data_IF_839299180684
#
_entry.id   IF_839299180684
#
_cell.length_a   1.000
_cell.length_b   1.000
_cell.length_c   1.000
_cell.angle_alpha   90.00
_cell.angle_beta   90.00
_cell.angle_gamma   90.00
#
_symmetry.space_group_name_H-M   'P 1'
#
loop_
_entity.id
_entity.type
_entity.pdbx_description
1 polymer ?
#
# COMPACT_ATOMS: atom_id res chain seq x y z
N UNK A 1 5.51 30.50 -63.21
CA UNK A 1 5.72 29.74 -63.05
C UNK A 1 5.23 30.29 -61.22
N UNK A 2 4.47 28.87 -60.76
CA UNK A 2 4.14 29.24 -59.09
C UNK A 2 5.54 29.46 -58.69
N UNK A 3 5.48 29.86 -57.17
CA UNK A 3 5.71 28.49 -56.05
C UNK A 3 4.78 28.46 -54.92
N UNK A 4 4.58 27.56 -54.40
CA UNK A 4 3.37 26.83 -53.61
C UNK A 4 3.88 27.49 -52.17
N UNK A 5 2.78 27.63 -50.82
CA UNK A 5 2.72 28.05 -49.96
C UNK A 5 3.55 26.77 -49.27
N UNK A 6 4.18 27.31 -48.43
CA UNK A 6 3.72 26.24 -46.82
C UNK A 6 3.79 27.00 -45.30
N UNK A 7 3.01 26.82 -44.39
CA UNK A 7 2.54 27.10 -43.13
C UNK A 7 3.06 26.96 -42.33
N UNK A 8 4.10 28.05 -41.78
CA UNK A 8 4.81 27.78 -39.86
C UNK A 8 4.06 28.08 -38.97
N UNK A 9 2.51 27.62 -39.00
CA UNK A 9 1.72 28.09 -37.62
C UNK A 9 2.65 28.35 -36.48
N UNK A 10 2.14 29.53 -36.17
CA UNK A 10 1.72 29.29 -34.41
C UNK A 10 3.23 28.64 -33.09
N UNK A 11 4.04 28.93 -32.44
CA UNK A 11 4.41 29.03 -32.00
C UNK A 11 4.77 30.04 -30.92
N UNK A 12 4.42 30.60 -29.60
CA UNK A 12 5.36 31.21 -28.46
C UNK A 12 4.22 32.80 -28.34
N UNK A 13 3.13 32.47 -28.00
CA UNK A 13 2.52 33.49 -27.59
C UNK A 13 2.64 32.42 -25.97
N UNK A 14 3.12 33.31 -24.66
CA UNK A 14 2.92 33.97 -23.99
C UNK A 14 4.14 34.48 -23.19
N UNK A 15 5.33 35.51 -23.58
CA UNK A 15 5.64 35.77 -22.37
C UNK A 15 4.99 37.12 -21.40
N UNK A 16 5.69 37.39 -20.61
CA UNK A 16 5.39 38.22 -18.92
C UNK A 16 3.78 37.64 -17.97
N UNK A 17 4.52 37.11 -16.89
CA UNK A 17 4.10 37.78 -15.86
C UNK A 17 5.42 38.05 -14.97
N UNK A 18 5.75 39.16 -14.91
CA UNK A 18 6.58 40.13 -14.04
C UNK A 18 6.18 40.13 -13.21
N UNK A 19 7.19 39.60 -11.84
CA UNK A 19 6.50 40.96 -10.61
C UNK A 19 5.13 41.00 -9.81
N UNK A 20 4.90 40.60 -8.97
CA UNK A 20 3.96 40.93 -7.79
C UNK A 20 4.24 42.24 -7.29
N UNK A 21 3.56 42.89 -6.89
CA UNK A 21 4.06 44.34 -5.99
C UNK A 21 4.29 44.10 -4.66
N UNK A 22 5.30 45.40 -4.34
CA UNK A 22 6.58 45.01 -3.40
C UNK A 22 5.27 45.42 -1.89
N UNK A 23 5.37 44.65 -0.89
CA UNK A 23 5.16 44.70 0.63
C UNK A 23 4.01 43.99 1.02
N UNK A 24 4.77 42.43 0.74
CA UNK A 24 4.73 41.22 1.89
C UNK A 24 5.17 39.99 1.55
N UNK A 25 6.53 40.03 2.04
CA UNK A 25 6.81 38.36 2.15
C UNK A 25 5.60 37.39 3.36
N UNK A 26 4.87 36.52 2.56
CA UNK A 26 4.74 35.52 2.39
C UNK A 26 6.62 34.68 2.25
N UNK A 27 7.22 34.45 2.93
CA UNK A 27 8.43 33.17 2.59
C UNK A 27 7.19 31.91 2.10
N UNK A 28 8.09 31.80 0.73
CA UNK A 28 6.97 30.34 0.36
C UNK A 28 7.76 29.54 1.73
N UNK A 29 6.96 29.12 2.62
CA UNK A 29 7.10 28.15 3.27
C UNK A 29 6.98 26.69 2.27
N UNK A 30 8.49 26.08 2.87
CA UNK A 30 8.37 25.37 1.73
C UNK A 30 7.66 23.91 2.40
N UNK A 31 7.19 23.55 1.31
CA UNK A 31 6.03 22.60 1.86
C UNK A 31 6.13 21.45 2.59
N UNK A 32 6.55 21.50 3.80
CA UNK A 32 6.78 20.57 4.70
C UNK A 32 6.03 19.71 4.59
N UNK A 33 6.36 18.61 3.60
CA UNK A 33 5.88 16.97 3.30
C UNK A 33 6.26 16.24 4.53
N UNK A 34 5.47 16.10 5.39
CA UNK A 34 5.49 14.90 6.46
C UNK A 34 5.43 13.69 6.01
N UNK A 35 5.65 12.59 6.30
CA UNK A 35 5.49 11.04 5.82
C UNK A 35 3.94 10.93 6.76
N UNK A 36 3.12 10.58 6.20
CA UNK A 36 1.87 10.16 6.78
C UNK A 36 1.27 8.98 6.83
N UNK A 37 1.05 8.49 7.91
CA UNK A 37 0.33 6.87 8.02
C UNK A 37 -0.92 7.29 7.38
N UNK A 38 -1.10 6.62 6.71
CA UNK A 38 -2.40 6.33 6.12
C UNK A 38 -2.75 4.32 6.59
N UNK A 39 -3.25 4.72 8.00
CA UNK A 39 -3.47 3.32 8.86
C UNK A 39 -5.11 2.59 8.08
N UNK A 40 -4.52 1.73 8.05
CA UNK A 40 -6.24 1.04 6.97
C UNK A 40 -7.32 0.92 8.14
N UNK A 41 -8.22 1.75 7.16
CA UNK A 41 -9.65 1.40 7.82
C UNK A 41 -10.37 0.56 7.57
N UNK A 42 -11.16 0.30 7.74
CA UNK A 42 -12.36 -1.32 7.74
C UNK A 42 -13.39 -0.60 6.37
N UNK A 43 -13.62 0.40 6.16
CA UNK A 43 -14.32 0.88 4.96
C UNK A 43 -13.34 0.50 3.46
N UNK A 44 -12.52 0.89 3.72
CA UNK A 44 -11.22 0.72 2.61
C UNK A 44 -11.18 -0.88 2.16
N UNK A 45 -11.93 -2.14 2.76
CA UNK A 45 -12.21 -3.59 2.51
C UNK A 45 -13.61 -3.17 2.24
N UNK A 46 -13.89 -4.29 1.05
CA UNK A 46 -15.03 -4.63 0.89
C UNK A 46 -15.07 -6.08 2.16
N UNK A 47 -16.87 -5.91 1.93
CA UNK A 47 -17.18 -6.89 3.16
C UNK A 47 -16.62 -8.48 2.27
N UNK A 48 -16.54 -9.29 3.61
CA UNK A 48 -16.28 -10.84 3.33
C UNK A 48 -16.87 -11.76 3.13
N UNK A 49 -17.25 -12.66 2.19
CA UNK A 49 -18.50 -13.81 2.40
C UNK A 49 -18.37 -15.08 2.12
N UNK A 50 -16.61 -14.98 1.71
CA UNK A 50 -16.08 -16.37 1.48
C UNK A 50 -14.61 -16.47 1.56
N UNK A 51 -13.76 -17.47 1.96
CA UNK A 51 -12.47 -17.49 1.79
C UNK A 51 -11.91 -16.78 1.01
N UNK A 52 -12.17 -16.50 -0.34
CA UNK A 52 -11.52 -16.33 -1.67
C UNK A 52 -11.61 -14.54 -1.55
N UNK A 53 -12.70 -14.00 -1.10
CA UNK A 53 -12.73 -12.72 -0.77
C UNK A 53 -11.55 -12.43 0.95
N UNK A 54 -11.34 -13.18 1.37
CA UNK A 54 -10.60 -12.60 2.60
C UNK A 54 -9.17 -13.25 1.88
N UNK A 55 -8.84 -14.04 0.85
CA UNK A 55 -7.52 -13.86 0.09
C UNK A 55 -7.45 -13.13 -0.75
N UNK A 56 -8.45 -12.46 -1.29
CA UNK A 56 -8.49 -11.12 -2.03
C UNK A 56 -7.66 -9.94 -1.01
N UNK A 57 -8.84 -9.81 0.00
CA UNK A 57 -8.46 -8.50 1.15
C UNK A 57 -7.03 -9.03 1.64
N UNK A 58 -6.67 -10.32 2.09
CA UNK A 58 -5.47 -10.65 2.71
C UNK A 58 -4.15 -9.87 1.37
N UNK A 59 -4.62 -10.24 0.16
CA UNK A 59 -3.45 -10.10 -0.90
C UNK A 59 -3.36 -8.18 -1.28
N UNK A 60 -4.65 -7.39 -0.98
CA UNK A 60 -4.60 -6.25 -1.27
C UNK A 60 -4.14 -5.49 -0.14
N UNK A 61 -4.23 -5.95 1.47
CA UNK A 61 -3.46 -5.03 1.92
C UNK A 61 -2.06 -5.43 2.35
N UNK A 62 -1.54 -6.88 1.97
CA UNK A 62 0.19 -7.03 1.76
C UNK A 62 0.61 -6.17 1.16
N UNK A 63 0.01 -5.77 -0.51
CA UNK A 63 0.37 -4.92 -1.33
C UNK A 63 0.49 -3.41 -1.37
N UNK A 64 -0.71 -2.82 -0.41
CA UNK A 64 -0.59 -1.87 0.38
C UNK A 64 0.39 -1.09 1.50
N UNK A 65 0.67 -2.32 2.21
CA UNK A 65 1.63 -2.26 2.80
C UNK A 65 3.32 -2.41 2.39
N UNK A 66 3.52 -2.54 1.21
CA UNK A 66 4.36 -2.93 0.55
C UNK A 66 4.75 -1.43 -0.24
N UNK A 67 4.07 -1.09 -0.37
CA UNK A 67 3.97 0.31 -1.50
C UNK A 67 3.84 1.11 -0.18
N UNK A 68 3.18 1.51 1.09
CA UNK A 68 3.43 2.58 2.09
C UNK A 68 5.14 2.21 2.67
N UNK A 69 5.25 1.21 3.06
CA UNK A 69 6.87 1.10 3.44
C UNK A 69 7.85 1.39 2.12
N UNK A 70 7.29 1.20 0.94
CA UNK A 70 8.83 1.52 -0.14
C UNK A 70 8.76 2.97 0.03
N UNK A 71 7.58 3.87 0.33
CA UNK A 71 7.60 5.59 0.86
C UNK A 71 8.20 5.51 1.95
N UNK A 72 8.51 4.82 2.82
CA UNK A 72 9.10 5.43 3.73
C UNK A 72 10.30 5.13 3.77
N UNK A 73 10.49 4.02 3.00
CA UNK A 73 12.43 3.93 2.70
C UNK A 73 12.72 4.93 2.25
N UNK A 74 12.21 5.61 1.01
CA UNK A 74 12.47 6.83 0.50
C UNK A 74 12.09 8.01 0.91
N UNK A 75 11.37 8.15 2.03
CA UNK A 75 11.24 9.54 3.00
C UNK A 75 12.92 9.39 3.53
N UNK A 76 12.86 7.89 4.45
CA UNK A 76 14.32 7.94 5.44
C UNK A 76 15.86 7.76 4.90
N UNK A 77 15.72 7.41 3.31
CA UNK A 77 16.81 8.04 2.56
C UNK A 77 17.19 9.49 2.37
N UNK A 78 16.27 10.51 2.63
CA UNK A 78 16.27 11.61 1.96
C UNK A 78 16.18 12.54 3.54
N UNK A 79 15.79 12.07 4.72
CA UNK A 79 14.83 12.57 6.07
C UNK A 79 15.45 11.68 6.93
N UNK A 80 16.78 11.41 7.20
CA UNK A 80 17.16 10.66 8.38
C UNK A 80 16.82 11.10 9.52
N UNK A 81 16.55 12.34 10.29
CA UNK A 81 16.57 12.47 11.44
C UNK A 81 16.29 11.23 12.81
N UNK A 82 16.64 10.89 14.01
CA UNK A 82 16.05 10.27 14.76
C UNK A 82 14.68 10.27 15.05
N UNK A 83 14.71 11.61 14.93
CA UNK A 83 12.55 12.18 15.00
C UNK A 83 12.23 11.43 13.94
N UNK A 84 12.73 11.77 12.67
CA UNK A 84 11.64 10.82 11.65
C UNK A 84 11.74 9.25 11.39
N UNK A 85 13.12 8.79 12.02
CA UNK A 85 12.75 7.28 12.13
C UNK A 85 12.34 6.97 12.94
N UNK A 86 11.46 7.21 14.10
CA UNK A 86 10.81 7.28 15.10
C UNK A 86 9.47 7.25 14.63
N UNK A 87 9.21 8.34 14.00
CA UNK A 87 8.11 8.78 13.34
C UNK A 87 7.40 7.56 12.27
N UNK A 88 8.21 7.21 11.47
CA UNK A 88 8.27 6.10 10.75
C UNK A 88 8.00 4.57 11.18
N UNK A 89 8.68 4.35 12.45
CA UNK A 89 8.64 3.52 12.91
C UNK A 89 7.45 2.76 14.02
N UNK A 90 6.94 4.28 14.40
CA UNK A 90 5.74 3.86 15.05
C UNK A 90 4.51 3.95 13.78
N UNK A 91 4.87 4.97 12.86
CA UNK A 91 3.51 4.13 12.00
C UNK A 91 3.57 3.37 11.15
N UNK A 92 4.71 2.61 10.57
CA UNK A 92 4.56 1.40 10.46
C UNK A 92 3.97 0.04 11.21
N UNK A 93 4.52 0.36 13.13
CA UNK A 93 4.20 -0.74 13.79
C UNK A 93 2.42 -0.52 13.90
N UNK A 94 1.81 0.56 14.24
CA UNK A 94 0.27 0.78 13.10
C UNK A 94 -0.41 0.15 12.77
N UNK A 95 0.31 0.74 11.27
CA UNK A 95 -0.19 0.21 10.04
C UNK A 95 -0.24 -1.44 10.31
N UNK A 96 0.64 -2.14 10.92
CA UNK A 96 0.78 -3.73 11.22
C UNK A 96 -0.44 -4.18 11.87
N UNK A 97 -0.52 -2.99 12.60
CA UNK A 97 -1.69 -3.11 13.99
C UNK A 97 -2.93 -3.08 13.25
N UNK A 98 -3.11 -2.48 12.76
CA UNK A 98 -4.98 -2.15 12.13
C UNK A 98 -4.79 -2.95 11.07
N UNK A 99 -3.86 -3.35 9.92
CA UNK A 99 -4.18 -4.43 9.12
C UNK A 99 -4.34 -6.11 9.85
N UNK A 100 -3.54 -6.01 10.65
CA UNK A 100 -3.63 -7.59 11.56
C UNK A 100 -5.42 -7.49 12.35
N UNK A 101 -5.69 -6.62 13.02
CA UNK A 101 -7.20 -6.69 13.49
C UNK A 101 -8.09 -6.52 12.30
N UNK A 102 -8.07 -6.01 11.10
CA UNK A 102 -8.94 -6.19 10.19
C UNK A 102 -9.02 -7.26 9.77
N UNK A 103 -7.94 -8.09 9.25
CA UNK A 103 -7.34 -9.54 8.87
C UNK A 103 -8.36 -10.27 9.55
N UNK A 104 -7.75 -10.10 10.59
CA UNK A 104 -8.30 -11.03 12.09
C UNK A 104 -9.63 -11.26 12.53
N UNK A 105 -10.34 -10.07 12.19
CA UNK A 105 -11.97 -9.81 12.33
C UNK A 105 -12.60 -10.63 10.93
N UNK A 106 -12.08 -10.20 10.28
CA UNK A 106 -12.50 -11.13 8.59
C UNK A 106 -12.46 -12.47 8.65
N UNK A 107 -11.15 -13.25 8.83
CA UNK A 107 -10.78 -14.54 9.32
C UNK A 107 -12.12 -15.18 10.58
N UNK A 108 -12.13 -14.37 11.30
CA UNK A 108 -13.51 -14.67 12.33
C UNK A 108 -14.71 -15.00 11.59
N UNK A 109 -15.04 -14.31 10.88
CA UNK A 109 -16.49 -14.61 9.65
C UNK A 109 -15.96 -15.49 9.17
N UNK A 110 -15.02 -16.03 8.58
CA UNK A 110 -15.12 -16.61 7.33
C UNK A 110 -15.07 -18.03 7.92
N UNK A 111 -14.04 -18.34 8.70
CA UNK A 111 -13.54 -19.85 9.42
C UNK A 111 -14.68 -20.48 9.95
N UNK A 112 -15.90 -19.91 10.25
CA UNK A 112 -16.85 -21.09 10.92
C UNK A 112 -17.69 -21.66 9.38
N UNK A 113 -17.40 -20.72 8.21
CA UNK A 113 -18.36 -21.18 7.13
C UNK A 113 -17.21 -22.43 5.91
N UNK A 114 -15.89 -22.54 6.54
CA UNK A 114 -15.40 -23.37 5.74
C UNK A 114 -15.93 -24.99 6.12
N UNK A 115 -16.46 -25.95 4.98
CA UNK A 115 -16.72 -26.86 4.94
C UNK A 115 -16.19 -28.32 5.80
N UNK A 116 -14.67 -27.85 5.00
CA UNK A 116 -13.58 -29.41 5.44
C UNK A 116 -12.94 -28.79 6.58
N UNK A 117 -12.13 -30.15 6.97
CA UNK A 117 -11.10 -30.24 8.35
C UNK A 117 -9.91 -29.29 7.38
N UNK A 118 -9.59 -29.64 5.92
CA UNK A 118 -8.29 -29.53 5.39
C UNK A 118 -8.46 -28.11 5.03
N UNK A 119 -9.65 -27.68 4.07
CA UNK A 119 -10.22 -26.37 3.94
C UNK A 119 -9.49 -25.25 5.37
N UNK A 120 -9.94 -25.54 6.51
CA UNK A 120 -9.98 -24.93 8.15
C UNK A 120 -8.32 -24.64 7.94
N UNK A 121 -7.58 -26.25 8.21
CA UNK A 121 -5.93 -26.11 8.12
C UNK A 121 -5.68 -25.20 7.27
N UNK A 122 -5.91 -25.38 5.67
CA UNK A 122 -5.34 -24.68 5.26
C UNK A 122 -5.13 -23.11 5.03
N UNK A 123 -6.69 -22.70 5.54
CA UNK A 123 -6.74 -21.11 5.91
C UNK A 123 -6.13 -20.59 7.39
N UNK A 124 -6.30 -21.68 8.22
CA UNK A 124 -4.79 -21.07 9.61
C UNK A 124 -3.29 -21.24 9.14
N UNK A 125 -2.78 -22.21 8.04
CA UNK A 125 -1.98 -22.17 7.19
C UNK A 125 -1.59 -20.70 6.45
N UNK A 126 -2.64 -20.44 5.97
CA UNK A 126 -2.34 -18.76 5.12
C UNK A 126 -2.24 -17.58 6.10
N UNK A 127 -3.43 -17.87 7.91
CA UNK A 127 -2.96 -16.89 8.37
C UNK A 127 -1.87 -16.88 9.13
N UNK A 128 -1.19 -17.46 9.26
CA UNK A 128 -0.12 -18.03 9.89
C UNK A 128 1.19 -17.48 8.97
N UNK A 129 1.10 -17.75 7.37
CA UNK A 129 1.78 -17.05 6.54
C UNK A 129 1.67 -15.75 6.14
N UNK A 130 0.72 -15.33 6.10
CA UNK A 130 0.87 -14.00 5.83
C UNK A 130 0.91 -12.99 7.10
N UNK A 131 0.78 -13.59 8.46
CA UNK A 131 1.69 -13.05 9.77
C UNK A 131 2.71 -12.84 9.43
N UNK A 132 3.31 -13.54 9.01
CA UNK A 132 5.07 -13.53 9.02
C UNK A 132 4.95 -12.79 7.82
N UNK A 133 4.50 -12.99 7.00
CA UNK A 133 4.72 -12.14 5.24
C UNK A 133 4.89 -10.20 5.81
N UNK A 134 3.85 -9.99 6.57
CA UNK A 134 3.23 -8.44 7.06
C UNK A 134 4.69 -8.18 7.55
N UNK A 135 5.26 -9.16 8.51
CA UNK A 135 6.02 -8.64 9.52
C UNK A 135 7.52 -8.97 9.08
N UNK A 136 7.48 -9.58 7.35
CA UNK A 136 8.64 -9.21 6.73
C UNK A 136 8.60 -7.73 5.85
N UNK A 137 7.78 -7.11 5.53
CA UNK A 137 7.74 -5.68 4.98
C UNK A 137 8.33 -4.92 5.92
N UNK A 138 9.20 -4.57 5.38
CA UNK A 138 9.96 -2.98 7.05
C UNK A 138 10.37 -1.60 5.72
N UNK A 139 10.74 -1.03 6.03
CA UNK A 139 11.07 0.32 5.62
C UNK A 139 12.26 0.46 4.68
N UNK A 140 12.63 -0.82 5.69
CA UNK A 140 14.51 -1.22 4.47
C UNK A 140 13.87 -2.28 3.24
N UNK A 141 13.33 -2.92 3.13
CA UNK A 141 12.47 -3.65 2.01
C UNK A 141 11.65 -4.98 2.54
N UNK A 142 11.67 -5.93 1.78
CA UNK A 142 10.36 -6.68 2.11
C UNK A 142 11.48 -8.19 1.77
N UNK A 143 11.03 -9.08 2.84
CA UNK A 143 11.00 -10.52 3.01
C UNK A 143 10.72 -11.46 1.91
N UNK A 144 11.05 -11.74 0.60
CA UNK A 144 11.07 -12.24 -0.57
C UNK A 144 10.05 -13.96 -0.11
N UNK A 145 11.25 -14.27 0.67
CA UNK A 145 11.16 -15.78 1.06
C UNK A 145 9.65 -15.81 2.06
N UNK A 146 9.05 -14.48 2.71
CA UNK A 146 7.89 -14.90 3.89
C UNK A 146 6.61 -14.61 2.67
N UNK A 147 6.73 -13.42 1.68
CA UNK A 147 5.42 -13.28 0.68
C UNK A 147 5.41 -14.47 -0.14
N UNK A 148 6.75 -15.40 -0.44
CA UNK A 148 6.45 -16.48 -1.48
C UNK A 148 5.80 -17.67 -0.31
N UNK A 149 6.15 -17.98 1.12
CA UNK A 149 5.40 -18.85 1.76
C UNK A 149 4.20 -18.39 2.09
N UNK A 150 3.67 -17.39 2.05
CA UNK A 150 2.14 -16.82 1.79
C UNK A 150 1.81 -16.97 0.69
N UNK A 151 2.32 -16.83 -0.34
CA UNK A 151 1.58 -16.85 -1.76
C UNK A 151 0.98 -18.28 -1.91
N UNK A 152 2.49 -18.95 -1.36
CA UNK A 152 2.54 -20.48 -1.56
C UNK A 152 0.82 -21.28 -0.86
N UNK A 153 1.00 -20.71 0.14
CA UNK A 153 0.11 -20.86 1.28
C UNK A 153 -1.87 -20.92 0.78
N UNK A 154 -1.71 -19.62 0.40
CA UNK A 154 -2.73 -18.90 -0.52
C UNK A 154 -3.36 -19.74 -1.75
N UNK A 155 -2.50 -20.02 -2.11
CA UNK A 155 -2.18 -20.85 -3.27
C UNK A 155 -3.15 -22.41 -3.14
N UNK A 156 -2.24 -22.99 -1.78
CA UNK A 156 -3.13 -24.67 -1.30
C UNK A 156 -4.62 -24.26 -1.09
N UNK A 157 -4.69 -22.76 -0.15
CA UNK A 157 -6.46 -23.13 0.01
C UNK A 157 -6.97 -22.49 -0.92
N UNK A 158 -6.68 -21.87 -2.23
CA UNK A 158 -7.66 -21.82 -3.32
C UNK A 158 -7.95 -23.30 -4.02
N UNK A 159 -6.94 -24.22 -4.31
CA UNK A 159 -6.86 -25.93 -4.78
C UNK A 159 -7.86 -26.27 -4.12
N UNK A 160 -8.11 -26.09 -2.64
CA UNK A 160 -9.23 -26.72 -2.03
C UNK A 160 -10.78 -25.77 -1.83
N UNK A 161 -11.08 -24.53 -2.19
CA UNK A 161 -11.69 -23.56 -2.20
C UNK A 161 -12.82 -24.21 -3.53
N UNK A 162 -14.10 -23.77 -3.65
CA UNK A 162 -14.59 -24.27 -4.73
C UNK A 162 -14.77 -23.40 -6.15
N UNK A 163 -14.54 -23.85 -7.33
CA UNK A 163 -14.53 -22.83 -8.38
C UNK A 163 -16.20 -21.89 -8.66
N UNK A 164 -15.26 -20.88 -8.24
CA UNK A 164 -16.44 -19.70 -8.53
C UNK A 164 -16.61 -19.64 -9.58
#
# INVERSE_FOLDING_TARGET
>A
MKPFLSLLAAAWLLSACSAPPEGSNPSPHPFRSSFQCDVPLEQDFPPVQSASDLLVNMQHMSQRLQAGNFVAGQWLAQNATLSERDHINACHTALLQGARRLIEAQYQVVYPQLQSAAQRDALQAVMMAWRSAMQGITPQGVNDQQLAAYAQAAQQLRMLLPAH
#
